data_IF_697917068320
#
_entry.id   IF_697917068320
#
_cell.length_a   1.000
_cell.length_b   1.000
_cell.length_c   1.000
_cell.angle_alpha   90.00
_cell.angle_beta   90.00
_cell.angle_gamma   90.00
#
_symmetry.space_group_name_H-M   'P 1'
#
loop_
_entity.id
_entity.type
_entity.pdbx_description
1 polymer ?
#
# COMPACT_ATOMS: atom_id res chain seq x y z
N UNK A 1 0.65 -3.62 38.49
CA UNK A 1 0.20 -2.24 38.87
C UNK A 1 1.75 -1.23 38.25
N UNK A 2 1.02 -0.90 37.22
CA UNK A 2 2.22 0.14 36.40
C UNK A 2 1.95 1.84 36.47
N UNK A 3 2.74 2.49 36.82
CA UNK A 3 2.64 4.19 37.10
C UNK A 3 2.06 4.62 36.00
N UNK A 4 0.80 4.79 35.47
CA UNK A 4 0.90 6.22 34.15
C UNK A 4 1.17 7.25 34.44
N UNK A 5 2.47 7.96 34.42
CA UNK A 5 2.37 9.37 34.23
C UNK A 5 1.84 10.40 33.71
N UNK A 6 0.93 10.75 34.14
CA UNK A 6 -0.31 11.54 33.50
C UNK A 6 0.61 13.51 33.22
N UNK A 7 1.30 13.66 31.93
CA UNK A 7 1.26 14.94 31.20
C UNK A 7 0.00 16.15 31.15
N UNK A 8 -0.44 16.62 31.78
CA UNK A 8 -1.56 17.31 31.52
C UNK A 8 -1.03 18.35 30.65
N UNK A 9 -2.12 18.19 29.06
CA UNK A 9 -1.54 19.08 27.74
C UNK A 9 -3.06 20.25 28.10
N UNK A 10 -3.17 21.03 28.74
CA UNK A 10 -4.00 22.37 28.89
C UNK A 10 -3.97 22.80 27.39
N UNK A 11 -5.13 22.96 26.96
CA UNK A 11 -5.93 23.19 25.34
C UNK A 11 -6.68 23.61 25.80
N UNK A 12 -6.67 25.69 25.48
CA UNK A 12 -7.40 26.61 25.14
C UNK A 12 -8.80 26.36 24.74
N UNK A 13 -9.56 26.74 25.02
CA UNK A 13 -11.23 26.23 24.09
C UNK A 13 -11.23 27.29 23.25
N UNK A 14 -11.00 27.08 21.65
CA UNK A 14 -11.78 28.23 20.64
C UNK A 14 -12.50 27.71 19.72
N UNK A 15 -14.05 28.31 19.54
CA UNK A 15 -15.23 28.13 18.58
C UNK A 15 -14.56 27.30 17.60
N UNK A 16 -14.84 26.02 17.00
CA UNK A 16 -14.41 25.59 15.49
C UNK A 16 -14.54 23.85 15.76
N UNK A 17 -15.46 22.80 14.96
CA UNK A 17 -15.25 21.69 14.93
C UNK A 17 -13.79 21.40 15.45
N UNK A 18 -13.37 20.37 16.26
CA UNK A 18 -12.30 19.67 16.62
C UNK A 18 -12.68 18.55 16.29
N UNK A 19 -11.97 18.27 14.69
CA UNK A 19 -12.05 17.03 14.36
C UNK A 19 -10.71 16.06 15.11
N UNK A 20 -11.58 15.03 16.59
CA UNK A 20 -10.58 14.31 16.88
C UNK A 20 -9.43 13.58 15.86
N UNK A 21 -8.31 14.57 15.58
CA UNK A 21 -7.36 13.24 15.18
C UNK A 21 -6.70 13.10 16.40
N UNK A 22 -7.05 11.51 16.92
CA UNK A 22 -6.29 10.99 17.67
C UNK A 22 -4.86 10.87 16.82
N UNK A 23 -4.42 11.25 16.98
CA UNK A 23 -2.46 10.46 17.00
C UNK A 23 -2.51 10.13 17.86
N UNK A 24 -2.55 8.23 17.69
CA UNK A 24 -1.61 7.28 18.28
C UNK A 24 -0.38 7.76 18.55
N UNK A 25 -0.32 8.45 19.64
CA UNK A 25 1.14 8.69 19.86
C UNK A 25 1.76 7.64 20.43
N UNK A 26 3.22 7.10 20.18
CA UNK A 26 4.08 6.56 20.61
C UNK A 26 4.25 4.77 20.61
N UNK A 27 3.15 4.81 19.58
CA UNK A 27 3.21 3.01 19.59
C UNK A 27 4.45 2.67 18.47
N UNK A 28 5.01 1.96 18.95
CA UNK A 28 6.30 1.60 18.38
C UNK A 28 6.29 0.00 17.92
N UNK A 29 6.19 -0.18 16.79
CA UNK A 29 6.64 -1.39 15.96
C UNK A 29 7.23 -2.00 15.62
N UNK A 30 7.73 -3.05 16.14
CA UNK A 30 9.15 -4.02 15.46
C UNK A 30 8.89 -4.75 14.24
N UNK A 31 7.65 -5.51 14.39
CA UNK A 31 7.29 -6.52 12.87
C UNK A 31 7.57 -6.01 11.61
N UNK A 32 8.11 -6.75 10.55
CA UNK A 32 7.81 -5.81 9.19
C UNK A 32 5.97 -6.65 8.66
N UNK A 33 5.78 -5.87 7.90
CA UNK A 33 4.23 -5.75 7.36
C UNK A 33 4.58 -7.71 6.73
N UNK A 34 3.64 -8.06 7.18
CA UNK A 34 3.24 -9.38 6.02
C UNK A 34 2.54 -9.72 5.20
N UNK A 35 3.52 -10.01 3.99
CA UNK A 35 2.58 -10.34 2.63
C UNK A 35 1.49 -11.59 2.61
N UNK A 36 0.03 -11.06 2.50
CA UNK A 36 -1.29 -12.25 2.53
C UNK A 36 -1.15 -12.89 1.24
N UNK A 37 -1.57 -11.39 0.24
CA UNK A 37 -1.57 -11.81 -1.12
C UNK A 37 -1.22 -11.10 -2.15
N UNK A 38 -0.29 -11.27 -3.00
CA UNK A 38 0.33 -10.35 -4.23
C UNK A 38 -0.71 -11.42 -5.46
N UNK A 39 -1.14 -10.10 -6.47
CA UNK A 39 -1.33 -10.10 -7.76
C UNK A 39 -0.57 -11.29 -8.45
N UNK A 40 -0.94 -12.24 -9.39
CA UNK A 40 -0.22 -12.95 -10.04
C UNK A 40 0.17 -11.81 -11.22
N UNK A 41 1.53 -12.80 -12.27
CA UNK A 41 1.76 -11.65 -13.13
C UNK A 41 -0.22 -12.04 -13.98
N UNK A 42 0.42 -10.99 -14.88
CA UNK A 42 -0.78 -10.72 -16.10
C UNK A 42 -0.29 -10.66 -17.62
N UNK A 43 -1.03 -11.51 -18.14
CA UNK A 43 -0.84 -11.49 -19.62
C UNK A 43 -2.19 -10.82 -20.37
N UNK A 44 -2.40 -10.02 -21.25
CA UNK A 44 -3.21 -9.84 -22.15
C UNK A 44 -2.34 -9.87 -23.80
N UNK A 45 -3.53 -9.40 -24.37
CA UNK A 45 -3.15 -10.02 -26.40
C UNK A 45 -4.06 -8.59 -26.84
N UNK A 46 -3.16 -7.46 -27.81
CA UNK A 46 -3.72 -6.65 -28.48
C UNK A 46 -3.46 -6.33 -29.66
N UNK A 47 -3.94 -6.30 -30.85
CA UNK A 47 -4.06 -5.86 -31.91
C UNK A 47 -2.54 -5.06 -32.06
N UNK A 48 -3.20 -3.49 -31.78
CA UNK A 48 -2.46 -2.41 -31.91
C UNK A 48 -2.41 -1.62 -30.96
N UNK A 49 -1.65 -0.51 -30.23
CA UNK A 49 -2.29 0.06 -29.30
C UNK A 49 -1.52 0.19 -27.64
N UNK A 50 -2.38 0.36 -27.05
CA UNK A 50 -2.46 0.45 -25.19
C UNK A 50 -3.34 -0.22 -24.98
N UNK A 51 -3.45 -0.95 -23.44
CA UNK A 51 -4.69 -1.12 -23.42
C UNK A 51 -4.44 -0.66 -21.29
N UNK A 52 -5.92 -0.79 -20.97
CA UNK A 52 -5.76 -0.48 -19.67
C UNK A 52 -5.60 -1.85 -18.57
N UNK A 53 -4.93 -2.08 -17.77
CA UNK A 53 -5.03 -3.38 -17.14
C UNK A 53 -5.33 -3.00 -15.93
N UNK A 54 -6.33 -3.67 -15.25
CA UNK A 54 -6.60 -3.95 -13.71
C UNK A 54 -6.49 -4.82 -12.66
N UNK A 55 -6.10 -4.82 -11.64
CA UNK A 55 -5.44 -5.69 -10.61
C UNK A 55 -5.97 -5.24 -9.16
N UNK A 56 -6.26 -6.80 -8.57
CA UNK A 56 -6.49 -6.06 -6.59
C UNK A 56 -5.34 -5.60 -6.04
N UNK A 57 -5.03 -4.84 -5.13
CA UNK A 57 -4.13 -4.17 -4.50
C UNK A 57 -3.54 -5.77 -3.74
N UNK A 58 -2.27 -5.70 -3.47
CA UNK A 58 -2.27 -6.89 -2.30
C UNK A 58 -2.55 -6.27 -0.97
N UNK A 59 -2.58 -7.51 -0.57
CA UNK A 59 -3.21 -7.61 1.18
C UNK A 59 -2.07 -7.49 1.78
N UNK A 60 -1.40 -6.90 3.24
CA UNK A 60 -0.87 -6.92 3.80
C UNK A 60 -1.71 -6.98 5.94
N UNK A 61 -0.82 -7.54 6.44
CA UNK A 61 -1.03 -7.67 7.90
C UNK A 61 0.09 -7.36 8.80
N UNK A 62 -0.25 -6.75 9.64
CA UNK A 62 1.04 -6.09 10.39
C UNK A 62 0.13 -6.26 12.10
N UNK A 63 1.46 -5.91 13.08
CA UNK A 63 0.97 -5.97 14.52
C UNK A 63 1.02 -4.22 14.69
N UNK A 64 0.95 -3.43 13.48
CA UNK A 64 -0.20 -2.33 14.07
C UNK A 64 -1.32 -2.21 13.56
N UNK A 65 -1.64 -3.42 13.11
CA UNK A 65 -3.10 -3.65 12.59
C UNK A 65 -3.34 -3.43 10.79
N UNK A 66 -4.03 -3.69 9.95
CA UNK A 66 -4.30 -3.36 8.87
C UNK A 66 -4.71 -1.89 8.56
N UNK A 67 -5.25 -1.01 9.42
CA UNK A 67 -5.68 0.72 8.98
C UNK A 67 -4.36 1.60 9.37
N UNK A 68 -3.29 0.89 9.57
CA UNK A 68 -2.14 1.81 10.27
C UNK A 68 -0.74 1.68 8.74
N UNK A 69 -1.25 0.51 7.88
CA UNK A 69 -0.16 0.48 7.02
C UNK A 69 -0.39 1.32 5.51
N UNK A 70 0.75 2.00 4.63
CA UNK A 70 1.19 2.73 3.97
C UNK A 70 1.37 1.80 2.73
N UNK A 71 0.57 1.41 1.82
CA UNK A 71 0.91 0.44 0.93
C UNK A 71 1.17 1.52 -0.72
N UNK A 72 2.11 1.44 -0.97
CA UNK A 72 2.83 2.45 -2.02
C UNK A 72 3.28 1.32 -3.25
N UNK A 73 2.48 1.24 -4.92
CA UNK A 73 2.86 1.17 -5.80
C UNK A 73 3.94 1.71 -6.63
N UNK A 74 4.84 0.86 -7.15
CA UNK A 74 5.76 1.73 -8.52
C UNK A 74 4.60 2.16 -9.73
N UNK A 75 3.69 1.73 -10.07
CA UNK A 75 2.83 1.55 -11.03
C UNK A 75 0.68 1.23 -10.66
N UNK A 76 0.59 1.94 -10.62
CA UNK A 76 -0.86 1.58 -10.41
C UNK A 76 -2.11 1.18 -11.21
N UNK A 77 -2.87 0.04 -10.24
CA UNK A 77 -3.74 -0.68 -11.01
C UNK A 77 -4.89 0.42 -11.95
N UNK A 78 -4.88 0.12 -13.23
CA UNK A 78 -5.49 0.53 -14.01
C UNK A 78 -4.23 1.75 -15.17
N UNK A 79 -3.25 1.78 -15.10
CA UNK A 79 -2.35 2.36 -15.73
C UNK A 79 -2.78 1.55 -17.37
N UNK A 80 -2.02 2.19 -18.39
CA UNK A 80 -2.00 1.67 -19.37
C UNK A 80 -0.57 1.30 -20.19
N UNK A 81 -0.61 0.20 -20.76
CA UNK A 81 0.79 -0.30 -21.09
C UNK A 81 0.20 -0.66 -22.34
N UNK A 82 1.62 -0.86 -23.25
CA UNK A 82 1.12 -1.17 -24.59
C UNK A 82 1.68 -2.17 -25.08
N UNK A 83 1.25 -2.30 -26.41
CA UNK A 83 1.53 -3.63 -27.28
C UNK A 83 2.84 -3.87 -27.54
N UNK A 84 2.98 -5.19 -26.90
CA UNK A 84 4.80 -5.78 -26.84
C UNK A 84 5.84 -4.91 -25.85
N UNK A 85 5.37 -5.71 -24.78
CA UNK A 85 5.71 -4.37 -23.47
C UNK A 85 5.42 -5.44 -22.37
N UNK A 86 6.61 -5.73 -21.54
CA UNK A 86 6.47 -6.20 -20.52
C UNK A 86 7.24 -5.79 -19.27
N UNK A 87 6.46 -5.20 -18.34
CA UNK A 87 6.51 -4.05 -17.46
C UNK A 87 6.41 -5.09 -15.75
N UNK A 88 7.47 -4.68 -14.89
CA UNK A 88 7.26 -4.93 -13.61
C UNK A 88 6.85 -4.35 -12.81
N UNK A 89 5.62 -4.81 -11.87
CA UNK A 89 5.35 -4.17 -10.83
C UNK A 89 5.66 -4.16 -9.34
N UNK A 90 5.70 -3.29 -8.68
CA UNK A 90 6.45 -3.87 -7.20
C UNK A 90 5.76 -3.15 -6.16
N UNK A 91 5.29 -3.63 -4.79
CA UNK A 91 4.30 -2.66 -4.04
C UNK A 91 5.44 -2.83 -2.74
N UNK A 92 5.33 -1.54 -2.09
CA UNK A 92 6.20 -1.56 -0.72
C UNK A 92 5.11 -1.10 0.35
N UNK A 93 4.65 -2.29 1.02
CA UNK A 93 4.12 -1.83 2.54
C UNK A 93 5.05 -1.20 3.72
N UNK A 94 4.42 -0.08 3.92
CA UNK A 94 5.22 0.15 5.28
C UNK A 94 4.13 0.82 6.19
N UNK A 95 4.99 0.63 8.08
CA UNK A 95 4.28 0.55 8.98
C UNK A 95 5.03 2.16 9.50
N UNK A 96 3.98 2.69 10.52
CA UNK A 96 4.32 3.52 11.31
C UNK A 96 6.09 4.10 11.46
N UNK A 97 6.22 2.69 12.05
CA UNK A 97 7.51 2.46 12.57
C UNK A 97 8.93 2.53 11.65
N UNK A 98 8.63 2.64 10.22
CA UNK A 98 9.07 2.73 9.09
C UNK A 98 9.82 1.16 8.58
N UNK A 99 9.16 -0.28 9.37
CA UNK A 99 9.36 -1.81 8.78
C UNK A 99 8.73 -1.37 7.19
N UNK A 100 9.49 -2.20 6.69
CA UNK A 100 8.92 -2.25 5.26
C UNK A 100 9.38 -3.38 4.36
N UNK A 101 8.03 -3.89 3.66
CA UNK A 101 8.15 -5.38 2.87
C UNK A 101 7.86 -4.60 1.74
N UNK A 102 8.57 -5.70 0.93
CA UNK A 102 8.59 -5.18 -0.87
C UNK A 102 8.68 -6.87 -1.47
N UNK A 103 8.28 -7.64 -0.91
CA UNK A 103 8.07 -8.83 -1.56
C UNK A 103 6.83 -8.92 -2.70
N UNK A 104 5.91 -8.02 -2.60
CA UNK A 104 5.16 -8.73 -4.20
C UNK A 104 5.50 -7.78 -4.84
N UNK A 105 5.79 -7.93 -6.13
CA UNK A 105 6.52 -8.06 -7.37
C UNK A 105 5.65 -8.91 -8.43
N UNK A 106 5.19 -8.67 -9.36
CA UNK A 106 4.56 -9.34 -10.80
C UNK A 106 4.77 -8.83 -11.95
N UNK A 107 4.57 -9.42 -12.93
CA UNK A 107 4.49 -8.50 -14.08
C UNK A 107 3.15 -8.52 -14.85
N UNK A 108 3.40 -7.35 -15.74
CA UNK A 108 1.90 -6.86 -16.78
C UNK A 108 2.84 -7.33 -18.18
N UNK A 109 2.72 -8.05 -18.89
CA UNK A 109 2.78 -8.69 -20.22
C UNK A 109 1.58 -8.61 -21.52
N UNK A 110 1.59 -7.27 -22.00
CA UNK A 110 1.26 -6.99 -22.83
C UNK A 110 1.59 -7.36 -24.30
N UNK A 111 1.40 -8.68 -24.85
CA UNK A 111 1.47 -9.07 -26.40
C UNK A 111 0.51 -8.51 -27.49
N UNK A 112 1.02 -8.72 -28.97
CA UNK A 112 0.59 -8.80 -30.14
C UNK A 112 -0.25 -10.02 -30.15
N UNK A 113 -1.43 -9.57 -30.30
CA UNK A 113 -2.38 -10.88 -30.82
C UNK A 113 -1.79 -11.18 -31.65
N UNK A 114 -1.61 -12.67 -32.37
CA UNK A 114 -0.61 -13.32 -33.50
C UNK A 114 -2.53 -13.11 -34.60
N UNK A 115 -2.39 -12.97 -35.91
CA UNK A 115 -2.99 -12.61 -37.28
C UNK A 115 -3.26 -13.85 -37.28
#
# INVERSE_FOLDING_TARGET
MKLFSTKTLKIFFFLGVVSLVTSKGNEIYTEKPKLVSCPGNIAKEITTGSIRIFWNQPVYTDNCGKTCLTIIPDTSSGSRFLVDSIHTVRYIAKDPSGNRNEECVFTVEVKRKGT
#
